data_IF_577815571449
#
_entry.id   IF_577815571449
#
_cell.length_a   1.000
_cell.length_b   1.000
_cell.length_c   1.000
_cell.angle_alpha   90.00
_cell.angle_beta   90.00
_cell.angle_gamma   90.00
#
_symmetry.space_group_name_H-M   'P 1'
#
loop_
_entity.id
_entity.type
_entity.pdbx_description
1 polymer ?
#
# COMPACT_ATOMS: atom_id res chain seq x y z
N UNK A 1 11.18 -24.75 -28.77
CA UNK A 1 10.43 -24.12 -28.79
C UNK A 1 9.07 -24.04 -27.91
N UNK A 2 8.04 -24.96 -28.47
CA UNK A 2 6.91 -25.32 -28.07
C UNK A 2 6.22 -25.05 -26.26
N UNK A 3 7.92 -25.84 -25.39
CA UNK A 3 7.62 -25.57 -24.38
C UNK A 3 8.01 -24.29 -23.95
N UNK A 4 9.11 -23.59 -24.41
CA UNK A 4 9.38 -21.60 -23.99
C UNK A 4 7.29 -20.94 -24.40
N UNK A 5 6.98 -21.51 -25.47
CA UNK A 5 5.38 -20.99 -25.65
C UNK A 5 5.00 -21.23 -25.00
N UNK A 6 4.69 -22.28 -23.96
CA UNK A 6 3.82 -22.67 -22.76
C UNK A 6 4.27 -21.45 -21.72
N UNK A 7 5.80 -21.79 -20.97
CA UNK A 7 6.07 -21.25 -20.04
C UNK A 7 5.56 -19.64 -20.22
N UNK A 8 5.83 -19.01 -21.19
CA UNK A 8 5.77 -17.26 -21.59
C UNK A 8 3.99 -17.42 -21.45
N UNK A 9 3.05 -18.34 -21.51
CA UNK A 9 1.47 -18.48 -21.92
C UNK A 9 0.81 -18.66 -20.38
N UNK A 10 1.87 -19.61 -19.80
CA UNK A 10 1.22 -19.94 -18.45
C UNK A 10 1.88 -19.04 -16.71
N UNK A 11 3.13 -18.81 -17.00
CA UNK A 11 3.92 -18.31 -15.96
C UNK A 11 4.71 -16.65 -16.64
N UNK A 12 4.16 -16.24 -17.79
CA UNK A 12 4.30 -14.85 -17.98
C UNK A 12 6.08 -14.80 -17.96
N UNK A 13 6.73 -15.61 -18.48
CA UNK A 13 8.31 -15.28 -18.54
C UNK A 13 8.84 -16.93 -19.21
N UNK A 14 9.84 -16.30 -19.77
CA UNK A 14 10.77 -17.61 -20.03
C UNK A 14 11.62 -18.31 -19.51
N UNK A 15 11.80 -19.75 -19.37
CA UNK A 15 12.64 -20.25 -18.09
C UNK A 15 13.96 -20.49 -18.71
N UNK A 16 15.05 -19.87 -17.92
CA UNK A 16 16.21 -20.14 -18.35
C UNK A 16 16.95 -21.94 -18.31
N UNK A 17 16.04 -22.98 -17.58
CA UNK A 17 16.49 -24.16 -17.34
C UNK A 17 15.44 -24.57 -17.61
N UNK A 18 15.52 -25.56 -18.71
CA UNK A 18 14.33 -26.17 -18.69
C UNK A 18 14.17 -27.54 -18.47
N UNK A 19 14.96 -28.18 -17.44
CA UNK A 19 14.68 -29.02 -16.37
C UNK A 19 13.70 -28.78 -15.62
N UNK A 20 13.28 -27.95 -14.84
CA UNK A 20 12.37 -26.69 -13.70
C UNK A 20 10.82 -27.30 -14.83
N UNK A 21 10.87 -27.50 -15.82
CA UNK A 21 9.78 -27.67 -16.18
C UNK A 21 9.25 -29.46 -15.96
N UNK A 22 7.91 -29.59 -15.44
CA UNK A 22 7.69 -30.85 -15.24
C UNK A 22 7.74 -31.74 -15.77
N UNK A 23 8.34 -33.37 -15.59
CA UNK A 23 8.15 -34.29 -16.88
C UNK A 23 6.80 -34.55 -17.47
N UNK A 24 5.73 -34.41 -16.71
CA UNK A 24 4.65 -34.77 -17.18
C UNK A 24 4.33 -33.58 -18.46
N UNK A 25 4.80 -32.54 -18.35
CA UNK A 25 4.41 -31.47 -19.17
C UNK A 25 5.54 -31.45 -20.45
N UNK A 26 6.54 -31.85 -20.42
CA UNK A 26 7.87 -32.43 -20.92
C UNK A 26 6.92 -33.24 -22.58
N UNK A 27 6.23 -34.81 -21.38
CA UNK A 27 5.84 -35.58 -22.12
C UNK A 27 5.03 -35.64 -23.02
N UNK A 28 4.03 -34.65 -22.51
CA UNK A 28 2.26 -34.11 -23.43
C UNK A 28 3.20 -32.78 -23.89
N UNK A 29 4.03 -32.27 -24.41
CA UNK A 29 4.48 -31.51 -25.48
C UNK A 29 5.09 -32.32 -26.64
N UNK A 30 6.04 -33.44 -26.23
CA UNK A 30 6.59 -34.09 -26.78
C UNK A 30 5.42 -34.96 -27.57
N UNK A 31 4.57 -35.26 -27.25
CA UNK A 31 3.33 -36.46 -27.69
C UNK A 31 2.42 -35.87 -28.88
N UNK A 32 2.25 -34.50 -28.38
CA UNK A 32 1.67 -33.66 -29.20
C UNK A 32 2.64 -32.96 -30.91
N UNK A 33 3.85 -33.37 -30.69
CA UNK A 33 4.87 -33.04 -31.73
C UNK A 33 5.59 -34.09 -32.41
N UNK A 34 4.64 -35.20 -32.08
CA UNK A 34 5.04 -36.68 -32.64
C UNK A 34 6.41 -36.87 -32.55
N UNK A 35 6.94 -36.24 -31.25
CA UNK A 35 8.65 -36.46 -30.73
C UNK A 35 8.64 -38.18 -29.72
N UNK A 36 9.55 -39.13 -30.20
CA UNK A 36 9.04 -40.12 -29.46
C UNK A 36 10.37 -40.02 -28.05
N UNK A 37 11.59 -39.64 -28.83
CA UNK A 37 12.97 -39.15 -27.83
C UNK A 37 12.65 -37.87 -26.87
N UNK A 38 12.61 -37.63 -25.79
CA UNK A 38 12.33 -36.32 -24.81
C UNK A 38 14.32 -36.14 -24.56
N UNK A 39 15.07 -37.16 -24.93
CA UNK A 39 16.82 -36.59 -24.74
C UNK A 39 17.15 -35.37 -25.73
N UNK A 40 16.50 -35.27 -26.51
CA UNK A 40 16.52 -33.94 -27.14
C UNK A 40 16.47 -32.33 -26.51
N UNK A 41 15.94 -32.56 -25.72
CA UNK A 41 15.58 -31.53 -24.76
C UNK A 41 16.98 -31.10 -23.75
N UNK A 42 17.58 -31.68 -23.86
CA UNK A 42 18.76 -32.04 -23.06
C UNK A 42 20.06 -31.27 -24.17
N UNK A 43 19.84 -31.54 -25.17
CA UNK A 43 20.62 -30.66 -26.52
C UNK A 43 20.16 -28.94 -26.43
N UNK A 44 18.92 -28.87 -26.26
CA UNK A 44 18.18 -27.88 -26.58
C UNK A 44 18.86 -26.34 -25.61
N UNK A 45 19.68 -26.81 -24.05
CA UNK A 45 20.35 -26.12 -23.34
C UNK A 45 21.37 -25.68 -23.40
N UNK A 46 22.54 -26.36 -24.71
CA UNK A 46 23.57 -26.66 -24.57
C UNK A 46 23.75 -25.49 -25.17
N UNK A 47 23.49 -24.83 -26.18
CA UNK A 47 24.12 -23.11 -26.60
C UNK A 47 23.25 -22.49 -26.18
N UNK A 48 23.88 -21.45 -25.84
CA UNK A 48 22.81 -20.22 -25.08
C UNK A 48 22.21 -19.44 -26.19
N UNK A 49 22.63 -19.23 -27.27
CA UNK A 49 22.43 -18.34 -28.50
C UNK A 49 20.79 -18.97 -28.84
N UNK A 50 20.93 -20.12 -28.87
CA UNK A 50 19.38 -20.70 -29.58
C UNK A 50 18.38 -20.29 -28.74
N UNK A 51 18.81 -20.25 -27.28
CA UNK A 51 17.27 -19.68 -26.00
C UNK A 51 16.92 -18.53 -26.73
N UNK A 52 17.92 -17.79 -26.57
CA UNK A 52 17.66 -16.21 -26.94
C UNK A 52 17.26 -16.36 -28.70
N UNK A 53 17.50 -16.59 -29.32
CA UNK A 53 16.98 -16.50 -30.66
C UNK A 53 15.44 -17.29 -30.57
N UNK A 54 15.16 -18.27 -29.75
CA UNK A 54 13.66 -18.60 -29.43
C UNK A 54 13.15 -17.44 -28.84
N UNK A 55 13.54 -17.38 -28.00
CA UNK A 55 12.74 -16.11 -26.87
C UNK A 55 12.70 -14.98 -27.94
N UNK A 56 13.33 -14.38 -28.83
CA UNK A 56 13.07 -13.49 -29.64
C UNK A 56 12.48 -14.03 -30.77
N UNK A 57 12.21 -14.92 -31.24
CA UNK A 57 10.92 -15.30 -32.75
C UNK A 57 9.56 -15.34 -31.56
N UNK A 58 9.83 -16.19 -30.37
CA UNK A 58 8.50 -16.21 -29.44
C UNK A 58 7.54 -14.75 -29.43
N UNK A 59 8.41 -13.53 -28.87
CA UNK A 59 8.11 -12.37 -28.84
C UNK A 59 7.97 -11.76 -29.87
N UNK A 60 8.64 -11.99 -31.17
CA UNK A 60 8.21 -11.24 -32.59
C UNK A 60 6.82 -11.89 -32.91
N UNK A 61 6.56 -13.47 -32.83
CA UNK A 61 5.33 -14.02 -33.66
C UNK A 61 4.16 -13.78 -32.39
N UNK A 62 4.23 -13.78 -31.20
CA UNK A 62 3.11 -13.40 -30.27
C UNK A 62 3.03 -12.20 -29.44
N UNK A 63 3.41 -11.31 -30.20
CA UNK A 63 4.02 -10.09 -30.01
C UNK A 63 4.16 -9.21 -28.02
N UNK A 64 4.52 -10.53 -27.75
CA UNK A 64 5.13 -10.56 -26.37
C UNK A 64 6.01 -9.25 -25.97
N UNK A 65 6.20 -8.36 -25.07
CA UNK A 65 7.18 -6.72 -25.07
C UNK A 65 7.73 -7.34 -23.43
N UNK A 66 8.86 -6.24 -24.12
CA UNK A 66 9.73 -6.72 -22.39
C UNK A 66 9.49 -5.68 -21.46
N UNK A 67 9.91 -5.56 -20.43
CA UNK A 67 9.12 -5.21 -19.11
C UNK A 67 10.28 -3.62 -19.50
N UNK A 68 9.92 -2.72 -20.11
CA UNK A 68 10.65 -1.74 -20.37
C UNK A 68 9.58 -0.22 -20.91
N UNK A 69 10.29 0.94 -20.37
CA UNK A 69 9.32 1.87 -21.09
C UNK A 69 8.52 2.05 -21.86
N UNK A 70 7.41 1.91 -22.21
CA UNK A 70 6.25 3.06 -21.85
C UNK A 70 5.59 2.08 -20.66
N UNK A 71 5.80 0.65 -20.57
CA UNK A 71 5.21 -0.20 -19.88
C UNK A 71 5.32 -0.20 -18.08
N UNK A 72 6.66 0.21 -17.87
CA UNK A 72 7.25 0.20 -16.83
C UNK A 72 6.56 1.53 -15.96
N UNK A 73 6.37 2.32 -16.70
CA UNK A 73 5.52 3.70 -16.28
C UNK A 73 4.04 3.32 -15.90
N UNK A 74 3.65 2.96 -17.13
CA UNK A 74 2.43 2.68 -17.02
C UNK A 74 1.45 1.63 -15.80
N UNK A 75 2.68 0.53 -15.63
CA UNK A 75 2.34 0.14 -14.23
C UNK A 75 2.47 0.99 -12.67
N UNK A 76 3.54 1.59 -13.02
CA UNK A 76 3.93 2.40 -11.97
C UNK A 76 2.23 3.26 -11.45
N UNK A 77 2.12 4.20 -12.65
CA UNK A 77 1.20 4.64 -12.50
C UNK A 77 -0.35 3.90 -11.96
N UNK A 78 -0.60 2.94 -12.66
CA UNK A 78 -1.41 1.68 -12.01
C UNK A 78 -1.68 1.98 -10.62
N UNK A 79 -0.27 1.24 -10.00
CA UNK A 79 -0.23 0.66 -8.88
C UNK A 79 -0.15 1.98 -7.90
N UNK A 80 0.37 3.45 -8.48
CA UNK A 80 0.02 4.55 -7.70
C UNK A 80 -1.09 5.21 -6.78
N UNK A 81 -2.05 4.67 -8.28
CA UNK A 81 -3.51 5.53 -8.29
C UNK A 81 -3.91 4.40 -7.29
N UNK A 82 -3.91 3.07 -6.91
CA UNK A 82 -4.19 1.98 -5.84
C UNK A 82 -3.45 2.23 -4.56
N UNK A 83 -2.14 2.24 -4.89
CA UNK A 83 -1.93 3.04 -3.36
C UNK A 83 -2.15 4.51 -2.51
N UNK A 84 -2.43 5.00 -3.57
CA UNK A 84 -3.54 6.43 -3.26
C UNK A 84 -4.54 6.38 -3.00
N UNK A 85 -5.58 5.48 -3.18
CA UNK A 85 -7.01 5.19 -2.32
C UNK A 85 -6.73 4.30 -1.25
N UNK A 86 -6.01 3.59 -1.02
CA UNK A 86 -6.12 2.43 -0.26
C UNK A 86 -4.65 2.26 0.08
N UNK A 87 -4.06 1.66 1.42
CA UNK A 87 -3.50 0.93 2.10
C UNK A 87 -3.70 -0.46 1.53
N UNK A 88 -3.41 -1.30 0.39
CA UNK A 88 -3.49 -2.64 -0.07
C UNK A 88 -2.18 -3.37 0.69
N UNK A 89 -2.74 -4.45 0.63
CA UNK A 89 -1.08 -5.73 1.03
C UNK A 89 -0.31 -5.57 0.17
N UNK A 90 0.78 -5.44 0.38
CA UNK A 90 2.32 -6.13 -0.75
C UNK A 90 1.48 -7.31 -1.53
N UNK A 91 1.14 -8.21 -0.97
CA UNK A 91 0.35 -9.73 -2.28
C UNK A 91 -0.42 -9.18 -3.12
N UNK A 92 -1.34 -7.85 -2.72
CA UNK A 92 -2.58 -7.71 -3.60
C UNK A 92 -2.04 -6.58 -4.57
N UNK A 93 -0.93 -5.82 -4.36
CA UNK A 93 -0.03 -5.28 -5.07
C UNK A 93 0.94 -6.01 -6.41
N UNK A 94 0.91 -7.00 -6.15
CA UNK A 94 1.83 -8.35 -6.79
C UNK A 94 0.89 -8.64 -7.69
N UNK A 95 -0.26 -9.66 -7.38
CA UNK A 95 -0.95 -10.64 -8.04
C UNK A 95 -1.81 -9.47 -9.06
N UNK A 96 -2.39 -8.01 -8.83
CA UNK A 96 -2.78 -6.88 -9.24
C UNK A 96 -1.49 -6.99 -10.56
N UNK A 97 -0.65 -6.39 -10.25
CA UNK A 97 0.57 -5.95 -11.17
C UNK A 97 1.00 -7.22 -12.02
N UNK A 98 1.01 -8.46 -11.37
CA UNK A 98 1.43 -9.68 -12.28
C UNK A 98 0.29 -10.12 -13.36
N UNK A 99 -0.87 -10.18 -13.01
CA UNK A 99 -2.24 -10.51 -13.71
C UNK A 99 -1.76 -9.00 -15.17
N UNK A 100 -1.86 -7.82 -14.56
CA UNK A 100 -1.92 -6.55 -15.56
C UNK A 100 -0.94 -6.62 -16.77
N UNK A 101 0.51 -7.19 -16.47
CA UNK A 101 1.39 -7.48 -17.05
C UNK A 101 1.16 -8.32 -18.09
N UNK A 102 0.60 -9.39 -17.70
CA UNK A 102 -0.17 -10.74 -18.48
C UNK A 102 -0.89 -10.54 -18.95
N UNK A 103 -2.20 -9.73 -18.95
CA UNK A 103 -2.78 -9.44 -19.67
C UNK A 103 -2.29 -8.30 -20.91
N UNK A 104 -1.48 -7.28 -20.39
CA UNK A 104 -0.92 -6.70 -21.47
C UNK A 104 0.53 -7.55 -22.17
N UNK A 105 0.54 -9.24 -22.64
CA UNK A 105 1.59 -9.48 -23.19
C UNK A 105 2.96 -9.18 -22.43
N UNK A 106 3.15 -8.74 -21.34
CA UNK A 106 4.59 -8.12 -20.75
C UNK A 106 4.90 -8.88 -20.26
N UNK A 107 6.28 -9.44 -20.82
CA UNK A 107 7.27 -10.83 -19.99
C UNK A 107 7.55 -10.14 -18.61
N UNK A 108 7.49 -11.05 -17.30
CA UNK A 108 7.37 -10.73 -15.89
C UNK A 108 8.89 -10.18 -16.14
N UNK A 109 9.17 -9.12 -14.97
CA UNK A 109 10.42 -8.99 -14.19
C UNK A 109 10.86 -10.30 -13.31
N UNK A 110 11.73 -10.06 -13.24
CA UNK A 110 11.95 -10.82 -11.76
C UNK A 110 11.06 -10.83 -10.32
N UNK A 111 10.82 -11.72 -9.84
CA UNK A 111 9.81 -11.15 -8.41
C UNK A 111 10.33 -9.69 -7.55
N UNK A 112 11.68 -9.99 -7.53
CA UNK A 112 12.56 -8.82 -6.57
C UNK A 112 12.30 -7.66 -7.07
N UNK A 113 12.56 -7.72 -8.38
CA UNK A 113 12.10 -5.74 -9.38
C UNK A 113 10.97 -5.74 -9.06
N UNK A 114 10.20 -6.21 -9.52
CA UNK A 114 8.25 -5.97 -8.89
C UNK A 114 8.33 -5.65 -7.33
N UNK A 115 8.39 -6.28 -6.43
CA UNK A 115 8.62 -6.18 -5.11
C UNK A 115 9.21 -5.15 -4.80
N UNK A 116 10.73 -4.73 -5.30
CA UNK A 116 10.93 -3.26 -5.50
C UNK A 116 9.90 -2.19 -5.80
N UNK A 117 9.38 -1.99 -7.22
CA UNK A 117 8.69 -1.20 -7.61
C UNK A 117 7.50 -0.56 -6.53
N UNK A 118 6.59 -2.44 -5.95
CA UNK A 118 5.64 -2.00 -5.40
C UNK A 118 5.94 -0.91 -4.23
N UNK A 119 7.14 -1.51 -3.53
CA UNK A 119 7.94 -0.57 -2.32
C UNK A 119 7.76 0.53 -2.13
N UNK A 120 8.87 1.12 -3.40
CA UNK A 120 9.01 2.21 -3.95
C UNK A 120 7.62 3.30 -4.30
N UNK A 121 6.65 2.43 -4.64
CA UNK A 121 5.37 2.97 -5.31
C UNK A 121 4.52 3.35 -3.93
N UNK A 122 4.34 2.75 -2.77
CA UNK A 122 3.56 2.29 -1.79
C UNK A 122 4.58 3.69 -0.88
N UNK A 123 5.60 3.86 -0.88
CA UNK A 123 6.68 4.94 0.00
C UNK A 123 6.01 6.24 -0.44
N UNK A 124 6.30 6.31 -1.89
CA UNK A 124 5.79 7.33 -2.70
C UNK A 124 4.27 8.11 -2.70
N UNK A 125 3.25 7.14 -2.55
CA UNK A 125 2.23 7.34 -2.26
C UNK A 125 2.06 8.16 -0.43
N UNK A 126 2.69 7.09 0.35
CA UNK A 126 2.85 7.51 1.94
C UNK A 126 3.44 8.53 2.05
N UNK A 127 4.42 9.32 1.47
CA UNK A 127 5.23 10.95 2.02
C UNK A 127 4.02 11.79 1.32
N UNK A 128 3.56 11.53 -0.07
CA UNK A 128 2.32 12.43 -0.29
C UNK A 128 1.77 12.71 0.41
N UNK A 129 0.97 11.94 1.03
CA UNK A 129 -0.45 11.54 1.99
C UNK A 129 0.56 12.44 3.42
N UNK A 130 1.45 12.26 3.66
CA UNK A 130 2.48 13.13 5.05
C UNK A 130 2.95 14.14 4.57
N UNK A 131 2.92 14.74 3.44
CA UNK A 131 3.39 16.25 3.22
C UNK A 131 2.08 16.76 2.94
N UNK A 132 0.98 16.08 2.56
CA UNK A 132 -0.25 16.77 2.34
C UNK A 132 -0.66 17.38 3.90
N UNK A 133 -0.87 16.41 4.57
CA UNK A 133 -1.33 16.48 5.84
C UNK A 133 -0.52 17.19 6.79
N UNK A 134 1.08 17.54 6.63
CA UNK A 134 2.11 18.35 7.40
C UNK A 134 1.63 19.38 6.96
N UNK A 135 1.14 20.15 5.97
CA UNK A 135 1.08 21.31 5.24
C UNK A 135 -0.73 22.10 5.81
N UNK A 136 -0.85 21.27 6.16
CA UNK A 136 -2.90 21.80 6.70
C UNK A 136 -2.67 22.24 8.02
N UNK A 137 -1.93 22.62 8.70
CA UNK A 137 -1.65 23.29 10.14
C UNK A 137 -1.10 24.26 10.26
N UNK A 138 -1.65 25.41 9.86
CA UNK A 138 -0.72 26.93 10.75
C UNK A 138 0.38 26.53 11.45
N UNK A 139 1.73 27.71 11.46
CA UNK A 139 2.74 27.62 12.62
C UNK A 139 2.06 27.79 13.71
N UNK A 140 1.07 28.20 14.29
CA UNK A 140 0.35 28.46 15.65
C UNK A 140 0.00 26.70 16.07
N UNK A 141 -0.85 26.38 15.48
CA UNK A 141 -1.40 24.96 15.29
C UNK A 141 -0.43 23.64 15.16
N UNK A 142 0.53 24.36 14.54
CA UNK A 142 1.94 22.92 14.97
C UNK A 142 2.43 22.89 15.98
N UNK A 143 2.48 24.43 17.05
CA UNK A 143 2.88 23.72 18.16
C UNK A 143 1.96 23.52 19.08
N UNK A 144 0.54 23.79 18.92
CA UNK A 144 -0.02 23.54 19.71
C UNK A 144 -0.56 21.97 19.76
N UNK A 145 -0.74 21.45 18.26
CA UNK A 145 -0.54 19.70 17.63
C UNK A 145 0.60 19.04 18.74
N UNK A 146 2.07 19.84 18.34
CA UNK A 146 3.25 19.18 19.78
C UNK A 146 2.99 19.16 20.62
N UNK A 147 2.29 20.18 21.42
CA UNK A 147 2.06 20.23 22.80
C UNK A 147 0.99 18.58 23.51
N UNK A 148 0.58 18.37 22.29
CA UNK A 148 -1.06 16.86 22.22
C UNK A 148 0.48 15.84 23.29
N UNK A 149 1.98 16.14 22.43
CA UNK A 149 3.30 14.84 23.19
C UNK A 149 3.62 15.03 24.65
N UNK A 150 3.22 16.06 25.18
CA UNK A 150 3.69 16.58 26.20
C UNK A 150 3.00 16.14 27.12
N UNK A 151 3.68 15.94 28.75
CA UNK A 151 2.50 15.65 30.17
C UNK A 151 1.88 16.88 30.03
N UNK A 152 0.77 16.73 30.62
CA UNK A 152 -0.21 17.99 31.43
C UNK A 152 0.12 18.10 32.69
N UNK A 153 -0.11 19.13 33.09
CA UNK A 153 0.10 19.89 33.78
C UNK A 153 -0.09 19.42 35.55
N UNK A 154 -1.53 18.43 34.88
CA UNK A 154 -2.67 18.13 36.29
C UNK A 154 -2.59 16.55 36.18
N UNK A 155 -1.67 15.76 35.30
CA UNK A 155 -1.67 14.72 34.95
C UNK A 155 -0.56 13.45 34.17
N UNK A 156 0.06 12.51 35.28
CA UNK A 156 0.84 11.94 33.98
C UNK A 156 0.86 11.53 32.75
N UNK A 157 -0.14 11.55 32.20
CA UNK A 157 -0.61 10.94 31.03
C UNK A 157 -0.53 12.25 30.08
N UNK A 158 0.00 12.37 28.57
CA UNK A 158 0.20 13.08 27.63
C UNK A 158 -1.65 13.63 27.62
N UNK A 159 -2.03 14.94 26.68
CA UNK A 159 -3.45 15.26 26.19
C UNK A 159 -3.63 14.57 25.49
N UNK A 160 -2.45 13.73 24.57
CA UNK A 160 -3.10 13.00 23.53
C UNK A 160 -3.76 11.37 24.15
N UNK A 161 -3.17 11.24 25.14
CA UNK A 161 -3.09 9.57 25.33
C UNK A 161 -5.00 10.10 26.64
N UNK A 162 -4.90 11.32 26.65
CA UNK A 162 -6.55 11.36 27.60
C UNK A 162 -7.22 11.65 26.61
N UNK A 163 -7.43 12.41 25.12
CA UNK A 163 -8.23 12.39 24.11
C UNK A 163 -8.45 11.21 23.57
N UNK A 164 -7.72 10.13 23.59
CA UNK A 164 -7.96 8.68 23.71
C UNK A 164 -9.06 8.12 24.18
N UNK A 165 -9.39 8.46 24.90
CA UNK A 165 -10.57 7.66 26.21
C UNK A 165 -11.76 8.11 25.91
N UNK A 166 -12.20 7.73 25.34
CA UNK A 166 -14.23 7.82 25.08
C UNK A 166 -14.81 7.73 26.44
N UNK A 167 -15.77 7.86 26.81
CA UNK A 167 -16.76 7.81 27.77
C UNK A 167 -16.76 5.96 28.15
N UNK A 168 -17.14 6.02 29.12
CA UNK A 168 -17.25 4.48 29.77
C UNK A 168 -18.76 4.28 30.42
N UNK A 169 -19.13 5.30 30.68
CA UNK A 169 -20.47 5.24 31.51
C UNK A 169 -21.69 6.04 30.74
N UNK A 170 -22.57 6.12 30.60
CA UNK A 170 -24.23 6.90 30.52
C UNK A 170 -24.70 7.77 31.59
N UNK A 171 -24.00 8.94 31.59
CA UNK A 171 -24.60 9.88 32.80
C UNK A 171 -24.20 10.81 32.17
N UNK A 172 -25.28 12.02 33.23
CA UNK A 172 -24.65 13.59 32.09
C UNK A 172 -23.12 14.05 32.52
N UNK A 173 -22.84 13.59 33.57
CA UNK A 173 -21.14 13.95 33.92
C UNK A 173 -20.19 13.31 32.44
N UNK A 174 -20.57 12.27 32.68
CA UNK A 174 -19.89 11.47 30.87
C UNK A 174 -20.31 12.19 29.84
N UNK A 175 -21.15 13.08 29.30
CA UNK A 175 -21.57 14.04 28.42
C UNK A 175 -20.95 14.92 28.40
N UNK A 176 -20.89 15.89 29.47
CA UNK A 176 -20.01 16.70 29.34
C UNK A 176 -19.08 16.75 29.13
N UNK A 177 -18.27 15.94 30.14
CA UNK A 177 -16.65 14.71 29.44
C UNK A 177 -16.40 14.63 27.94
N UNK A 178 -17.32 14.06 27.29
CA UNK A 178 -17.32 14.06 25.70
C UNK A 178 -17.80 14.95 25.49
N UNK A 179 -18.53 15.87 25.15
CA UNK A 179 -18.17 17.36 24.91
C UNK A 179 -17.21 18.10 25.19
N UNK A 180 -16.52 18.49 25.96
CA UNK A 180 -15.36 18.85 27.04
C UNK A 180 -14.45 18.27 25.72
N UNK A 181 -14.03 16.60 25.52
CA UNK A 181 -13.20 16.10 24.62
C UNK A 181 -13.72 16.56 23.25
N UNK A 182 -14.67 16.18 23.02
CA UNK A 182 -15.04 17.05 21.81
C UNK A 182 -14.62 18.62 21.40
N UNK A 183 -15.23 19.68 22.19
CA UNK A 183 -14.41 20.58 22.09
C UNK A 183 -12.91 21.16 21.82
N UNK A 184 -12.19 20.51 22.37
CA UNK A 184 -10.86 20.40 22.88
C UNK A 184 -10.08 19.89 21.55
N UNK A 185 -10.69 19.06 20.39
CA UNK A 185 -10.43 18.57 19.37
C UNK A 185 -10.68 19.44 18.45
N UNK A 186 -11.87 19.81 18.13
CA UNK A 186 -12.78 21.17 17.72
C UNK A 186 -11.60 22.61 17.81
N UNK A 187 -11.26 22.92 18.85
CA UNK A 187 -10.45 24.27 19.00
C UNK A 187 -9.20 24.18 18.08
N UNK A 188 -8.47 22.90 17.83
CA UNK A 188 -7.55 23.02 17.29
C UNK A 188 -7.98 23.68 15.44
N UNK A 189 -8.87 23.74 15.53
CA UNK A 189 -9.81 24.17 14.03
C UNK A 189 -9.36 23.84 13.03
N UNK A 190 -8.50 22.25 12.44
CA UNK A 190 -8.40 21.60 11.46
C UNK A 190 -9.38 22.29 10.23
N UNK A 191 -9.89 22.69 10.11
CA UNK A 191 -10.66 22.74 8.93
C UNK A 191 -10.20 23.24 7.45
N UNK A 192 -9.99 22.50 6.91
CA UNK A 192 -9.19 22.39 5.97
C UNK A 192 -10.18 22.65 4.32
N UNK A 193 -10.44 23.58 3.90
CA UNK A 193 -11.18 23.56 2.32
C UNK A 193 -10.32 21.73 1.62
N UNK A 194 -9.51 21.68 1.82
CA UNK A 194 -8.32 20.61 1.35
C UNK A 194 -8.78 19.40 1.67
N UNK A 195 -9.36 18.69 2.74
CA UNK A 195 -9.90 17.25 3.15
C UNK A 195 -10.26 16.38 1.71
N UNK A 196 -11.09 17.36 1.17
CA UNK A 196 -11.52 16.34 0.17
C UNK A 196 -10.93 16.39 -1.15
N UNK A 197 -9.73 16.78 -0.94
CA UNK A 197 -8.35 15.56 -2.06
C UNK A 197 -7.97 14.75 -1.04
N UNK A 198 -7.81 14.74 -0.42
CA UNK A 198 -7.36 13.17 0.70
C UNK A 198 -8.04 12.19 0.70
N UNK A 199 -7.66 10.82 0.07
CA UNK A 199 -8.27 9.39 0.16
C UNK A 199 -8.70 9.15 2.02
N UNK A 200 -9.84 9.18 2.23
CA UNK A 200 -10.70 8.89 3.26
C UNK A 200 -10.06 8.20 4.58
N UNK A 201 -10.07 6.63 3.43
CA UNK A 201 -9.37 5.33 3.97
C UNK A 201 -8.01 5.42 4.25
N UNK A 202 -7.38 5.91 3.46
CA UNK A 202 -5.83 6.46 4.53
C UNK A 202 -5.82 7.32 5.36
N UNK A 203 -6.65 8.07 5.80
CA UNK A 203 -7.15 8.95 7.03
C UNK A 203 -7.35 8.30 8.33
N UNK A 204 -8.69 7.45 7.67
CA UNK A 204 -9.12 6.54 8.66
C UNK A 204 -7.79 6.20 9.37
N UNK A 205 -7.29 5.24 8.63
CA UNK A 205 -6.17 4.37 8.60
C UNK A 205 -5.04 4.59 9.56
N UNK A 206 -4.26 6.19 8.69
CA UNK A 206 -3.58 6.45 9.76
C UNK A 206 -4.22 7.10 10.97
N UNK A 207 -5.27 7.55 11.24
CA UNK A 207 -5.66 8.15 12.39
C UNK A 207 -6.02 6.61 13.91
N UNK A 208 -6.25 5.92 13.25
CA UNK A 208 -6.42 4.53 13.84
C UNK A 208 -4.98 4.10 14.44
N UNK A 209 -3.57 4.01 13.51
CA UNK A 209 -2.92 4.19 13.92
C UNK A 209 -2.57 5.13 15.23
N UNK A 210 -2.31 6.32 14.81
CA UNK A 210 -2.73 7.36 15.65
C UNK A 210 -2.95 6.61 17.25
N UNK A 211 -3.84 6.51 17.17
CA UNK A 211 -4.54 5.76 18.44
C UNK A 211 -4.30 4.58 18.92
N UNK A 212 -3.79 3.56 18.66
CA UNK A 212 -3.08 2.82 19.39
C UNK A 212 -1.66 2.77 19.47
N UNK A 213 -0.88 3.90 18.69
CA UNK A 213 0.48 4.23 19.35
C UNK A 213 0.92 5.02 20.35
N UNK A 214 1.57 4.69 20.89
CA UNK A 214 1.93 5.11 22.29
C UNK A 214 2.31 6.30 21.93
N UNK A 215 2.21 7.31 22.64
CA UNK A 215 2.96 9.18 22.73
C UNK A 215 4.31 8.98 22.01
N UNK A 216 5.12 7.89 23.33
CA UNK A 216 6.59 7.90 22.78
C UNK A 216 6.90 7.95 21.35
N UNK A 217 6.31 6.40 21.02
CA UNK A 217 6.49 6.26 19.44
C UNK A 217 6.16 6.96 18.64
N UNK A 218 5.18 8.12 18.23
CA UNK A 218 4.71 9.39 17.94
C UNK A 218 6.16 9.96 17.88
N UNK A 219 6.51 10.73 19.05
CA UNK A 219 7.53 11.42 19.23
C UNK A 219 8.84 11.17 18.93
N UNK A 220 9.41 10.20 18.64
CA UNK A 220 10.64 9.51 17.68
C UNK A 220 10.69 9.42 16.25
N UNK A 221 8.99 9.92 15.79
CA UNK A 221 9.01 10.05 14.18
C UNK A 221 9.60 11.33 13.41
N UNK A 222 9.85 11.13 12.26
CA UNK A 222 10.37 12.43 11.64
C UNK A 222 9.14 13.40 11.65
N UNK A 223 9.82 14.66 11.84
CA UNK A 223 8.49 15.82 11.82
C UNK A 223 7.51 16.06 11.41
N UNK A 224 8.14 15.54 9.55
CA UNK A 224 6.55 15.21 8.85
C UNK A 224 5.39 13.87 8.77
N UNK A 225 6.08 13.23 9.19
CA UNK A 225 5.70 11.94 9.67
C UNK A 225 4.20 12.39 11.00
N UNK A 226 5.27 12.58 12.36
CA UNK A 226 4.94 12.93 13.71
C UNK A 226 3.68 14.09 13.13
N UNK A 227 3.98 14.77 12.33
CA UNK A 227 2.53 16.26 12.67
C UNK A 227 1.65 15.57 11.13
N UNK A 228 1.76 14.71 10.43
CA UNK A 228 0.06 14.05 9.79
C UNK A 228 -0.12 13.22 10.43
N UNK A 229 0.78 12.65 11.49
CA UNK A 229 0.06 11.54 12.64
C UNK A 229 -1.30 12.35 13.72
N UNK A 230 -0.41 13.35 14.09
CA UNK A 230 -1.02 13.94 14.68
C UNK A 230 -2.48 15.08 14.46
N UNK A 231 -2.21 15.55 13.08
CA UNK A 231 -3.55 15.66 12.48
C UNK A 231 -4.45 15.05 11.65
N UNK A 232 -3.87 14.00 11.65
CA UNK A 232 -4.97 12.34 10.94
C UNK A 232 -5.56 11.87 12.28
N UNK A 233 -4.71 12.71 13.71
CA UNK A 233 -5.94 11.88 14.71
C UNK A 233 -6.63 12.93 15.10
N UNK A 234 -6.46 14.28 15.17
CA UNK A 234 -7.49 15.32 15.17
C UNK A 234 -8.59 15.07 14.69
N UNK A 235 -8.45 15.28 12.99
CA UNK A 235 -9.43 15.43 12.40
C UNK A 235 -10.10 14.67 12.64
N UNK A 236 -9.66 12.65 12.92
CA UNK A 236 -10.82 11.60 12.49
C UNK A 236 -11.63 11.57 14.47
N UNK A 237 -10.67 11.66 15.14
CA UNK A 237 -11.36 11.99 16.41
C UNK A 237 -12.16 12.73 16.86
N UNK A 238 -12.28 14.34 16.26
CA UNK A 238 -13.09 15.16 16.39
C UNK A 238 -14.29 14.52 15.71
N UNK A 239 -14.61 14.01 14.97
CA UNK A 239 -16.07 13.25 14.61
C UNK A 239 -16.18 12.07 15.41
N UNK A 240 -15.28 11.37 16.05
CA UNK A 240 -15.32 10.43 16.53
C UNK A 240 -15.87 10.65 18.38
N UNK A 241 -15.34 11.69 18.55
CA UNK A 241 -15.86 12.44 20.01
C UNK A 241 -17.64 13.15 19.97
N UNK A 242 -17.75 13.85 19.09
CA UNK A 242 -19.38 14.26 18.55
C UNK A 242 -20.18 12.90 18.49
N UNK A 243 -19.52 11.75 17.67
CA UNK A 243 -20.72 10.74 17.88
C UNK A 243 -21.02 10.09 19.15
N UNK A 244 -18.99 9.85 20.36
CA UNK A 244 -19.63 9.59 21.07
C UNK A 244 -20.25 10.12 22.07
N UNK A 245 -20.35 11.52 22.08
CA UNK A 245 -21.05 12.38 22.76
C UNK A 245 -23.06 12.00 22.84
N UNK A 246 -22.87 12.27 21.35
CA UNK A 246 -24.60 11.78 20.93
C UNK A 246 -24.84 10.42 21.23
N UNK A 247 -23.96 9.59 21.20
CA UNK A 247 -24.38 8.14 21.75
C UNK A 247 -24.98 7.99 23.29
N UNK A 248 -24.11 8.76 23.95
CA UNK A 248 -24.41 8.96 25.65
C UNK A 248 -25.53 9.27 25.76
N UNK A 249 -26.07 10.60 24.97
CA UNK A 249 -27.27 11.57 25.15
C UNK A 249 -28.46 10.62 24.52
N UNK A 250 -27.96 10.11 23.43
CA UNK A 250 -29.77 9.26 22.88
C UNK A 250 -29.52 8.13 24.09
N UNK A 251 -29.06 7.63 24.37
CA UNK A 251 -28.57 6.23 25.70
C UNK A 251 -29.36 7.04 26.88
N UNK A 252 -29.51 8.19 27.96
CA UNK A 252 -29.82 8.39 28.99
C UNK A 252 -31.17 8.91 28.46
#
# INVERSE_FOLDING_TARGET
IALQIGCVRFLGTFLTDMNHIPSGVRHFTARQLGIRDITVLAEYGQRENTRREHAALIRQHYQYREFAWPWTFRLTRLLYTRSWISNERPGLLFDLATGWLMQHRIILPGATTLTRLISEVREKATLRLWNKLALIPSAEQRSQLEMLLGPTDCSRLSLLESLKKGPVTISGPAFNEAIERWKTLNDFGLHAENLSTLPAVRLKNLARYAGMTSVFNIARMSPQKRMAVLVAFVLAWETLALDDALDVLDAM
#
